data_IF_253138895648
#
_entry.id   IF_253138895648
#
_cell.length_a   1.000
_cell.length_b   1.000
_cell.length_c   1.000
_cell.angle_alpha   90.00
_cell.angle_beta   90.00
_cell.angle_gamma   90.00
#
_symmetry.space_group_name_H-M   'P 1'
#
loop_
_entity.id
_entity.type
_entity.pdbx_description
1 polymer ?
#
# COMPACT_ATOMS: atom_id res chain seq x y z
N UNK A 1 64.79 -41.05 1.94
CA UNK A 1 64.25 -40.69 3.14
C UNK A 1 64.15 -39.47 2.60
N UNK A 2 62.96 -39.42 1.48
CA UNK A 2 62.23 -38.02 1.06
C UNK A 2 60.91 -38.24 0.48
N UNK A 3 59.98 -39.84 1.12
CA UNK A 3 58.47 -40.05 0.90
C UNK A 3 57.58 -39.63 1.83
N UNK A 4 58.33 -39.26 2.74
CA UNK A 4 57.32 -39.02 4.32
C UNK A 4 56.83 -37.81 4.30
N UNK A 5 57.22 -36.64 4.12
CA UNK A 5 57.10 -35.25 4.49
C UNK A 5 55.89 -34.80 3.66
N UNK A 6 55.46 -35.65 2.35
CA UNK A 6 54.34 -34.83 1.37
C UNK A 6 52.58 -35.38 2.24
N UNK A 7 53.00 -36.14 2.67
CA UNK A 7 51.49 -36.49 3.07
C UNK A 7 51.05 -35.62 4.17
N UNK A 8 51.55 -35.19 4.90
CA UNK A 8 51.19 -34.41 6.33
C UNK A 8 50.81 -33.07 5.70
N UNK A 9 50.68 -32.16 4.40
CA UNK A 9 50.40 -31.25 4.12
C UNK A 9 48.93 -30.65 3.86
N UNK A 10 48.80 -32.15 3.00
CA UNK A 10 47.53 -32.45 2.44
C UNK A 10 46.28 -32.40 3.19
N UNK A 11 46.47 -33.26 4.36
CA UNK A 11 45.31 -33.56 5.40
C UNK A 11 45.38 -31.89 6.15
N UNK A 12 46.34 -31.46 6.12
CA UNK A 12 46.20 -30.18 7.11
C UNK A 12 45.65 -28.94 6.42
N UNK A 13 45.89 -29.18 4.80
CA UNK A 13 45.00 -27.74 4.09
C UNK A 13 43.32 -28.66 3.79
N UNK A 14 43.27 -29.55 3.77
CA UNK A 14 41.45 -29.97 4.03
C UNK A 14 40.89 -29.96 5.04
N UNK A 15 41.66 -29.65 6.58
CA UNK A 15 41.28 -29.15 7.82
C UNK A 15 40.59 -28.12 7.75
N UNK A 16 41.38 -26.82 7.16
CA UNK A 16 41.21 -25.30 7.11
C UNK A 16 40.15 -24.78 5.71
N UNK A 17 40.03 -25.88 5.25
CA UNK A 17 38.70 -25.26 4.09
C UNK A 17 37.57 -25.60 4.93
N UNK A 18 37.09 -26.58 5.76
CA UNK A 18 36.23 -26.93 6.49
C UNK A 18 35.61 -25.83 7.33
N UNK A 19 36.37 -24.92 8.01
CA UNK A 19 36.12 -23.71 8.94
C UNK A 19 35.62 -22.40 7.59
N UNK A 20 36.04 -22.69 6.60
CA UNK A 20 35.56 -21.16 5.88
C UNK A 20 34.01 -21.21 5.67
N UNK A 21 33.30 -21.98 5.41
CA UNK A 21 31.88 -22.25 5.60
C UNK A 21 31.03 -21.62 6.67
N UNK A 22 31.74 -21.34 7.76
CA UNK A 22 30.09 -20.51 8.73
C UNK A 22 29.84 -19.35 7.84
N UNK A 23 28.55 -20.18 7.59
CA UNK A 23 27.59 -19.42 6.37
C UNK A 23 27.26 -17.89 6.91
N UNK A 24 27.19 -16.84 5.87
CA UNK A 24 26.32 -15.77 5.96
C UNK A 24 25.42 -15.82 6.19
N UNK A 25 24.77 -16.05 7.37
CA UNK A 25 23.55 -15.57 7.93
C UNK A 25 23.16 -14.47 7.47
N UNK A 26 22.74 -14.32 7.02
CA UNK A 26 22.51 -12.57 6.52
C UNK A 26 20.93 -12.82 7.44
N UNK A 27 20.78 -12.23 8.77
CA UNK A 27 19.87 -10.86 9.53
C UNK A 27 18.81 -10.74 8.46
N UNK A 28 17.88 -11.62 7.90
CA UNK A 28 16.81 -10.86 7.63
C UNK A 28 16.35 -10.01 8.89
N UNK A 29 16.74 -8.59 8.26
CA UNK A 29 16.45 -7.80 9.32
C UNK A 29 14.46 -7.60 9.18
N UNK A 30 13.74 -8.01 9.92
CA UNK A 30 12.32 -8.46 10.21
C UNK A 30 11.68 -6.60 9.55
N UNK A 31 11.22 -6.92 8.18
CA UNK A 31 10.68 -5.59 7.49
C UNK A 31 9.50 -4.87 8.07
N UNK A 32 8.90 -5.98 8.49
CA UNK A 32 7.65 -5.91 9.52
C UNK A 32 7.17 -4.57 10.13
N UNK A 33 6.46 -3.23 10.32
CA UNK A 33 6.17 -2.75 11.00
C UNK A 33 6.11 -3.04 12.58
N UNK A 34 7.37 -3.12 13.32
CA UNK A 34 7.53 -3.23 14.44
C UNK A 34 6.00 -2.74 15.81
N UNK A 35 5.61 -1.95 15.39
CA UNK A 35 4.48 -0.97 15.83
C UNK A 35 3.34 -2.06 15.97
N UNK A 36 3.11 -3.16 14.58
CA UNK A 36 1.98 -3.60 14.85
C UNK A 36 1.62 -4.80 16.12
N UNK A 37 1.24 -4.85 16.53
CA UNK A 37 1.04 -6.05 17.60
C UNK A 37 -0.12 -7.09 16.93
N UNK A 38 0.43 -8.09 16.49
CA UNK A 38 -0.34 -9.50 16.48
C UNK A 38 -0.96 -10.03 17.35
N UNK A 39 -2.30 -10.88 17.44
CA UNK A 39 -2.81 -11.38 18.35
C UNK A 39 -2.00 -12.89 18.62
N UNK A 40 -1.54 -12.98 20.21
CA UNK A 40 -0.63 -13.82 20.51
C UNK A 40 -1.47 -15.02 20.09
N UNK A 41 -0.47 -16.05 19.69
CA UNK A 41 -0.47 -17.46 19.43
C UNK A 41 -1.58 -17.51 17.31
N UNK A 42 -1.94 -16.47 17.14
CA UNK A 42 -2.97 -16.53 15.66
C UNK A 42 -1.85 -16.50 14.24
N UNK A 43 -2.06 -17.68 13.73
CA UNK A 43 -1.48 -17.94 12.44
C UNK A 43 -1.06 -16.97 11.86
N UNK A 44 -2.29 -15.99 11.78
CA UNK A 44 -2.69 -15.47 10.54
C UNK A 44 -2.87 -13.61 11.43
N UNK A 45 -1.70 -14.03 12.31
CA UNK A 45 -1.52 -12.61 12.85
C UNK A 45 -0.66 -12.02 11.72
N UNK A 46 -0.20 -10.74 11.76
CA UNK A 46 0.43 -9.59 11.10
C UNK A 46 2.19 -10.29 11.46
N UNK A 47 2.69 -10.60 10.35
CA UNK A 47 4.22 -10.91 10.12
C UNK A 47 4.87 -11.46 8.73
N UNK A 48 5.87 -11.71 8.68
CA UNK A 48 7.02 -11.53 7.29
C UNK A 48 6.56 -13.10 6.78
N UNK A 49 6.11 -12.78 5.73
CA UNK A 49 5.15 -14.13 4.69
C UNK A 49 6.43 -13.56 3.37
N UNK A 50 7.19 -14.26 2.84
CA UNK A 50 8.11 -14.41 2.03
C UNK A 50 8.72 -13.30 1.43
N UNK A 51 7.67 -12.36 1.01
CA UNK A 51 8.14 -10.93 0.32
C UNK A 51 7.46 -10.16 0.70
N UNK A 52 6.75 -10.15 1.50
CA UNK A 52 5.45 -9.37 2.32
C UNK A 52 5.43 -9.37 3.26
N UNK A 53 4.38 -7.99 4.46
CA UNK A 53 4.05 -8.66 5.67
C UNK A 53 2.69 -8.67 5.74
N UNK A 54 2.34 -9.37 6.37
CA UNK A 54 0.64 -9.79 5.93
C UNK A 54 -0.05 -10.26 6.94
N UNK A 55 -0.89 -9.56 7.43
CA UNK A 55 -2.26 -10.80 8.58
C UNK A 55 -2.77 -9.61 9.68
N UNK A 56 -3.09 -10.03 10.49
CA UNK A 56 -4.55 -9.41 11.50
C UNK A 56 -3.09 -8.62 12.88
N UNK A 57 -3.75 -7.62 13.12
CA UNK A 57 -3.11 -7.47 14.23
C UNK A 57 -4.11 -6.28 14.72
N UNK A 58 -3.91 -6.09 16.45
CA UNK A 58 -4.76 -5.16 17.32
C UNK A 58 -3.98 -3.92 17.18
N UNK A 59 -5.59 -3.03 17.09
CA UNK A 59 -5.12 -1.68 16.73
C UNK A 59 -5.42 -1.47 18.69
N UNK A 60 -4.06 -0.86 18.98
CA UNK A 60 -4.46 -0.20 20.48
C UNK A 60 -4.25 1.50 20.48
N UNK A 61 -4.32 2.17 19.37
CA UNK A 61 -4.37 3.69 19.10
C UNK A 61 -5.70 4.08 18.58
N UNK A 62 -6.33 5.27 18.49
CA UNK A 62 -7.49 5.51 18.11
C UNK A 62 -7.23 5.69 16.22
N UNK A 63 -8.25 5.53 15.39
CA UNK A 63 -8.13 5.55 14.67
C UNK A 63 -8.30 6.91 13.82
N UNK A 64 -7.06 7.44 12.85
CA UNK A 64 -6.73 8.37 11.84
C UNK A 64 -7.95 8.98 11.85
N UNK A 65 -8.20 10.46 12.19
CA UNK A 65 -9.41 11.34 11.58
C UNK A 65 -9.94 11.21 10.13
N UNK A 66 -9.34 10.97 9.12
CA UNK A 66 -9.24 10.47 7.80
C UNK A 66 -8.36 10.06 7.30
N UNK A 67 -8.52 8.63 6.50
CA UNK A 67 -7.46 7.99 5.79
C UNK A 67 -7.65 8.26 4.37
N UNK A 68 -7.11 7.70 3.63
CA UNK A 68 -7.25 7.61 2.16
C UNK A 68 -6.99 5.95 2.17
N UNK A 69 -8.19 5.43 2.05
CA UNK A 69 -8.21 3.97 2.21
C UNK A 69 -7.92 3.50 0.71
N UNK A 70 -8.21 3.72 -0.43
CA UNK A 70 -7.75 3.47 -1.55
C UNK A 70 -7.73 4.37 -2.39
N UNK A 71 -6.54 4.16 -3.28
CA UNK A 71 -6.35 4.67 -4.53
C UNK A 71 -6.88 3.63 -5.71
N UNK A 72 -7.70 3.49 -6.44
CA UNK A 72 -7.45 2.94 -7.87
C UNK A 72 -8.17 3.15 -9.19
N UNK A 73 -7.50 2.71 -9.84
CA UNK A 73 -7.78 2.92 -11.19
C UNK A 73 -8.96 1.97 -11.78
N UNK A 74 -9.23 0.84 -11.34
CA UNK A 74 -9.81 -0.47 -11.06
C UNK A 74 -9.68 -0.87 -10.31
N UNK A 75 -10.67 -1.41 -9.40
CA UNK A 75 -10.96 -2.37 -8.45
C UNK A 75 -12.14 -3.49 -9.04
N UNK A 76 -11.16 -4.75 -9.68
CA UNK A 76 -12.45 -5.49 -10.29
C UNK A 76 -12.75 -6.96 -9.16
N UNK A 77 -13.82 -7.38 -9.01
CA UNK A 77 -14.24 -8.68 -8.45
C UNK A 77 -13.43 -9.64 -8.53
N UNK A 78 -13.05 -10.82 -7.06
CA UNK A 78 -12.05 -11.41 -7.52
C UNK A 78 -12.75 -12.91 -6.69
N UNK A 79 -12.43 -14.12 -6.85
CA UNK A 79 -12.83 -15.04 -6.57
C UNK A 79 -11.59 -15.44 -5.60
N UNK A 80 -11.38 -15.76 -4.18
CA UNK A 80 -10.32 -16.28 -3.12
C UNK A 80 -10.50 -17.85 -3.26
N UNK A 81 -11.95 -18.56 -3.82
CA UNK A 81 -11.63 -19.88 -3.73
C UNK A 81 -11.06 -20.33 -4.93
N UNK A 82 -10.84 -19.45 -6.40
CA UNK A 82 -10.07 -20.01 -7.09
C UNK A 82 -8.60 -20.32 -6.98
N UNK A 83 -8.09 -20.07 -5.78
CA UNK A 83 -6.52 -19.95 -5.73
C UNK A 83 -5.79 -19.18 -6.20
N UNK A 84 -6.58 -18.65 -7.29
CA UNK A 84 -5.29 -17.44 -8.23
C UNK A 84 -5.07 -16.10 -7.71
N UNK A 85 -3.89 -16.04 -7.55
CA UNK A 85 -3.10 -15.12 -6.78
C UNK A 85 -4.07 -13.30 -7.33
N UNK A 86 -4.22 -12.41 -6.82
CA UNK A 86 -4.57 -10.89 -6.91
C UNK A 86 -3.13 -10.58 -7.35
N UNK A 87 -3.27 -9.68 -8.74
CA UNK A 87 -2.52 -8.89 -9.53
C UNK A 87 -3.04 -7.33 -9.62
N UNK A 88 -1.82 -6.78 -8.45
CA UNK A 88 -1.86 -5.44 -7.89
C UNK A 88 -0.65 -4.86 -9.19
N UNK A 89 -1.58 -3.80 -10.16
CA UNK A 89 -0.54 -3.50 -11.26
C UNK A 89 -0.48 -2.06 -10.90
N UNK A 90 0.45 -1.04 -11.61
CA UNK A 90 0.54 0.54 -11.49
C UNK A 90 1.51 1.09 -12.83
N UNK A 91 1.62 2.05 -12.97
CA UNK A 91 2.48 2.73 -14.31
C UNK A 91 2.58 3.60 -13.61
N UNK A 92 4.06 3.80 -13.62
CA UNK A 92 5.14 4.97 -12.92
C UNK A 92 6.22 5.47 -13.97
N UNK A 93 6.48 6.61 -14.34
CA UNK A 93 7.48 6.50 -15.40
C UNK A 93 9.01 6.33 -14.98
N UNK A 94 9.28 6.19 -13.98
CA UNK A 94 10.99 5.70 -13.25
C UNK A 94 10.61 4.57 -12.36
N UNK A 95 11.99 4.29 -12.58
CA UNK A 95 12.48 3.22 -11.66
C UNK A 95 12.69 3.63 -10.16
N UNK A 96 11.82 3.40 -9.04
CA UNK A 96 11.45 3.86 -8.06
C UNK A 96 11.11 2.49 -7.05
N UNK A 97 11.74 2.83 -5.95
CA UNK A 97 10.51 1.85 -4.44
C UNK A 97 9.34 1.80 -4.64
N UNK A 98 8.47 1.41 -5.10
CA UNK A 98 6.97 1.35 -4.60
C UNK A 98 6.98 1.05 -3.21
N UNK A 99 5.93 1.58 -2.69
CA UNK A 99 5.67 0.39 -1.30
C UNK A 99 4.29 0.48 -1.48
N UNK A 100 3.80 -0.81 -1.60
CA UNK A 100 2.48 -1.49 -1.29
C UNK A 100 1.26 -1.40 0.07
N UNK A 101 0.16 -0.99 -0.10
CA UNK A 101 -0.61 -1.41 1.36
C UNK A 101 -1.45 -1.37 1.13
N UNK A 102 -2.29 -2.44 1.46
CA UNK A 102 -3.85 -3.04 1.65
C UNK A 102 -4.10 -3.68 3.20
N UNK A 103 -5.15 -2.61 3.67
CA UNK A 103 -6.12 -2.34 4.74
C UNK A 103 -7.32 -3.19 4.63
N UNK A 104 -7.87 -3.99 5.14
CA UNK A 104 -9.13 -5.07 5.58
C UNK A 104 -9.66 -3.99 6.59
N UNK A 105 -10.96 -4.13 6.31
CA UNK A 105 -12.30 -3.41 7.46
C UNK A 105 -12.66 -4.50 7.62
N UNK A 106 -12.73 -5.11 8.80
CA UNK A 106 -13.56 -6.02 9.51
C UNK A 106 -14.50 -5.75 10.07
N UNK A 107 -15.38 -6.00 9.85
CA UNK A 107 -16.89 -5.09 10.46
C UNK A 107 -17.08 -6.22 11.78
N UNK A 108 -16.55 -7.38 11.58
CA UNK A 108 -16.78 -8.47 12.50
C UNK A 108 -16.14 -8.51 14.03
N UNK A 109 -15.31 -7.58 14.18
CA UNK A 109 -14.49 -7.76 15.13
C UNK A 109 -13.95 -6.10 15.55
N UNK A 110 -14.27 -5.42 16.03
CA UNK A 110 -14.22 -3.56 16.66
C UNK A 110 -12.87 -3.41 16.47
N UNK A 111 -11.82 -4.37 17.12
CA UNK A 111 -10.22 -4.10 17.26
C UNK A 111 -9.34 -5.12 16.50
N UNK A 112 -9.42 -6.44 15.66
CA UNK A 112 -8.94 -7.08 14.68
C UNK A 112 -8.74 -6.16 13.56
N UNK A 113 -7.67 -5.83 12.44
CA UNK A 113 -7.55 -5.03 11.48
C UNK A 113 -6.42 -5.70 10.77
N UNK A 114 -7.34 -5.53 9.51
CA UNK A 114 -5.70 -6.92 8.58
C UNK A 114 -5.12 -5.41 7.65
N UNK A 115 -3.84 -6.13 7.74
CA UNK A 115 -2.27 -5.42 6.77
C UNK A 115 -1.59 -6.11 6.30
N UNK A 116 -1.90 -5.58 4.68
CA UNK A 116 -0.14 -6.43 3.98
C UNK A 116 0.73 -4.80 3.94
N UNK A 117 1.78 -5.31 3.75
CA UNK A 117 2.77 -4.04 3.05
C UNK A 117 3.58 -4.52 2.32
N UNK A 118 4.47 -4.58 1.15
CA UNK A 118 4.98 -4.99 0.62
C UNK A 118 6.19 -3.42 -0.11
N UNK A 119 7.39 -3.63 -0.63
CA UNK A 119 8.06 -3.22 -1.05
C UNK A 119 8.65 -3.91 -2.58
N UNK A 120 8.02 -3.03 -3.74
CA UNK A 120 8.50 -3.63 -4.90
C UNK A 120 9.87 -2.83 -5.81
N UNK A 121 10.32 -3.27 -6.38
CA UNK A 121 11.02 -2.27 -7.29
C UNK A 121 10.07 -1.98 -8.76
N UNK A 122 9.71 -0.78 -9.26
CA UNK A 122 8.70 -0.47 -10.06
C UNK A 122 8.94 -0.85 -11.26
N UNK A 123 10.67 -1.29 -11.38
CA UNK A 123 10.83 -2.22 -13.08
C UNK A 123 9.64 -3.11 -13.03
N UNK A 124 9.49 -4.35 -11.83
CA UNK A 124 7.96 -4.93 -11.91
C UNK A 124 6.71 -3.77 -11.69
N UNK A 125 6.37 -4.14 -13.17
CA UNK A 125 5.07 -3.00 -12.71
C UNK A 125 3.74 -3.70 -12.51
N UNK A 126 3.71 -4.94 -11.86
CA UNK A 126 3.00 -5.69 -10.98
C UNK A 126 3.80 -6.16 -9.61
N UNK A 127 2.33 -7.07 -9.01
CA UNK A 127 3.09 -7.86 -7.72
C UNK A 127 1.99 -8.77 -7.98
N UNK A 128 2.14 -9.76 -7.75
CA UNK A 128 0.98 -11.15 -7.37
C UNK A 128 1.39 -11.27 -6.10
N UNK A 129 -0.21 -11.28 -5.36
CA UNK A 129 -0.49 -11.04 -4.10
C UNK A 129 -0.84 -12.62 -3.95
N UNK A 130 -0.37 -13.38 -2.99
CA UNK A 130 -1.21 -15.16 -2.68
C UNK A 130 -2.22 -14.64 -2.03
N UNK A 131 -3.71 -15.02 -2.40
CA UNK A 131 -5.05 -15.27 -1.57
C UNK A 131 -5.13 -15.86 -0.08
N UNK A 132 -4.12 -16.45 0.21
CA UNK A 132 -4.10 -17.05 1.16
C UNK A 132 -4.54 -16.57 2.44
N UNK A 133 -4.20 -15.47 3.18
CA UNK A 133 -4.32 -14.98 4.18
C UNK A 133 -5.62 -14.22 4.00
N UNK A 134 -6.41 -13.34 2.84
CA UNK A 134 -7.21 -12.63 2.27
C UNK A 134 -8.30 -13.89 2.80
N UNK A 135 -8.74 -14.64 1.78
CA UNK A 135 -9.44 -16.20 1.95
C UNK A 135 -9.31 -16.54 3.40
N UNK A 136 -8.47 -17.08 4.29
CA UNK A 136 -8.65 -17.75 5.26
C UNK A 136 -9.34 -16.50 6.77
N UNK A 137 -9.10 -15.05 6.24
CA UNK A 137 -10.26 -13.89 6.76
C UNK A 137 -11.25 -13.60 6.42
N UNK A 138 -11.57 -14.14 5.16
CA UNK A 138 -12.92 -13.77 4.21
C UNK A 138 -12.91 -12.23 3.37
N UNK A 139 -11.63 -11.98 3.41
CA UNK A 139 -11.50 -10.19 2.99
C UNK A 139 -12.17 -10.52 1.64
N UNK A 140 -13.48 -9.91 1.79
CA UNK A 140 -14.17 -9.23 0.33
C UNK A 140 -13.87 -8.31 -0.09
N UNK A 141 -14.08 -7.96 -1.68
CA UNK A 141 -13.51 -6.26 -2.26
C UNK A 141 -13.96 -5.33 -1.57
N UNK A 142 -14.98 -5.71 -0.92
CA UNK A 142 -15.85 -4.45 -0.17
C UNK A 142 -15.30 -4.27 1.01
N UNK A 143 -14.53 -5.06 1.72
CA UNK A 143 -13.60 -5.13 3.26
C UNK A 143 -11.62 -4.51 2.73
N UNK A 144 -11.45 -4.19 1.10
CA UNK A 144 -10.36 -4.22 0.42
C UNK A 144 -9.92 -2.81 -0.01
N UNK A 145 -8.96 -2.40 0.96
CA UNK A 145 -8.33 -1.05 0.31
C UNK A 145 -7.07 -1.07 0.06
N UNK A 146 -7.00 -0.20 -1.47
CA UNK A 146 -4.97 -0.56 -1.45
C UNK A 146 -4.73 0.56 -2.02
N UNK A 147 -3.58 1.42 -1.43
CA UNK A 147 -3.08 2.43 -1.80
C UNK A 147 -1.25 1.91 -1.98
N UNK A 148 -1.01 2.29 -2.98
CA UNK A 148 0.42 2.21 -3.59
C UNK A 148 1.36 3.77 -3.66
N UNK A 149 2.29 4.03 -3.23
CA UNK A 149 3.22 5.13 -3.44
C UNK A 149 4.97 4.99 -3.04
N UNK A 150 5.15 6.00 -4.25
CA UNK A 150 6.96 6.21 -4.32
C UNK A 150 7.30 7.10 -3.58
N UNK A 151 8.50 7.26 -2.76
CA UNK A 151 9.15 8.23 -2.40
C UNK A 151 10.09 8.88 -3.20
N UNK A 152 9.60 10.09 -4.14
CA UNK A 152 10.12 11.13 -5.11
C UNK A 152 10.90 12.11 -4.80
N UNK A 153 11.57 13.01 -5.40
CA UNK A 153 12.24 13.95 -4.91
C UNK A 153 11.92 14.65 -5.83
N UNK A 154 11.07 15.75 -5.21
CA UNK A 154 10.39 16.93 -5.76
C UNK A 154 11.40 18.63 -5.38
N UNK A 155 12.02 18.41 -6.52
CA UNK A 155 13.00 19.99 -6.12
C UNK A 155 14.23 19.91 -4.68
N UNK A 156 14.45 18.12 -4.66
CA UNK A 156 15.85 17.85 -3.36
C UNK A 156 14.76 17.54 -1.95
N UNK A 157 12.97 17.92 -1.95
CA UNK A 157 12.54 17.23 -1.08
C UNK A 157 12.13 16.05 -1.92
N UNK A 158 12.03 15.31 -0.39
CA UNK A 158 11.16 13.99 -0.59
C UNK A 158 9.75 14.01 -0.17
N UNK A 159 9.20 13.56 -1.48
CA UNK A 159 7.81 13.71 -1.41
C UNK A 159 7.12 11.93 -1.59
N UNK A 160 5.95 11.98 -0.84
CA UNK A 160 5.68 10.93 -1.09
C UNK A 160 4.20 11.15 -2.40
N UNK A 161 4.35 10.34 -3.50
CA UNK A 161 3.42 9.98 -4.73
C UNK A 161 3.14 8.94 -4.96
N UNK A 162 1.26 9.41 -4.97
CA UNK A 162 0.67 7.68 -4.65
C UNK A 162 0.38 7.59 -6.17
N UNK A 163 -0.16 6.30 -6.36
CA UNK A 163 -0.32 6.08 -7.80
C UNK A 163 -1.64 5.03 -7.76
N UNK A 164 -2.61 5.61 -8.28
CA UNK A 164 -3.84 4.63 -8.81
C UNK A 164 -3.03 3.22 -9.34
N UNK A 165 -3.47 2.24 -8.71
CA UNK A 165 -3.01 1.12 -8.58
C UNK A 165 -4.33 0.33 -9.29
N UNK A 166 -4.35 -0.82 -9.91
CA UNK A 166 -5.42 -1.62 -11.14
C UNK A 166 -5.00 -3.00 -9.95
N UNK A 167 -6.47 -3.36 -9.71
CA UNK A 167 -6.30 -4.59 -8.37
C UNK A 167 -7.59 -5.57 -9.83
N UNK A 168 -7.27 -6.73 -9.81
CA UNK A 168 -7.81 -7.91 -10.03
C UNK A 168 -7.08 -8.93 -10.42
N UNK A 169 -7.71 -10.15 -10.93
CA UNK A 169 -7.06 -11.59 -11.56
C UNK A 169 -6.71 -11.79 -12.72
N UNK A 170 -5.60 -12.50 -13.15
CA UNK A 170 -4.97 -12.60 -14.14
C UNK A 170 -5.99 -12.19 -15.80
N UNK A 171 -7.33 -12.69 -15.38
CA UNK A 171 -7.92 -12.64 -16.94
C UNK A 171 -8.66 -11.39 -16.89
N UNK A 172 -8.93 -10.87 -15.62
CA UNK A 172 -9.57 -9.12 -15.94
C UNK A 172 -8.80 -8.50 -16.16
N UNK A 173 -8.86 -7.10 -16.86
CA UNK A 173 -8.29 -6.32 -17.36
C UNK A 173 -8.90 -5.05 -17.54
N UNK A 174 -9.39 -4.46 -17.12
CA UNK A 174 -10.17 -3.34 -17.23
C UNK A 174 -9.12 -2.28 -17.04
N UNK A 175 -8.71 -1.36 -18.21
CA UNK A 175 -8.46 0.17 -17.82
C UNK A 175 -9.69 1.00 -17.67
N UNK A 176 -9.46 1.91 -16.65
CA UNK A 176 -11.07 2.65 -16.47
C UNK A 176 -10.78 4.23 -17.43
N UNK A 177 -12.06 4.84 -17.21
CA UNK A 177 -11.95 6.44 -17.64
C UNK A 177 -12.02 6.91 -16.03
N UNK A 178 -11.61 6.73 -15.02
CA UNK A 178 -11.70 7.58 -14.01
C UNK A 178 -10.91 6.49 -12.98
N UNK A 179 -10.14 7.44 -11.87
CA UNK A 179 -9.89 6.90 -10.47
C UNK A 179 -11.13 7.26 -9.52
N UNK A 180 -11.15 6.13 -8.70
CA UNK A 180 -11.98 5.76 -7.60
C UNK A 180 -10.86 6.31 -6.28
N UNK A 181 -11.18 7.35 -5.37
CA UNK A 181 -11.16 7.22 -4.05
C UNK A 181 -11.80 6.96 -3.02
N UNK A 182 -11.26 6.24 -2.38
CA UNK A 182 -12.28 5.47 -1.29
C UNK A 182 -11.08 6.62 0.13
N UNK A 183 -12.28 7.19 0.93
CA UNK A 183 -12.08 7.68 2.21
C UNK A 183 -12.34 7.09 3.10
N UNK A 184 -11.36 6.61 4.42
CA UNK A 184 -12.18 5.87 5.82
C UNK A 184 -12.12 6.95 6.69
N UNK A 185 -12.90 7.32 7.48
CA UNK A 185 -13.17 8.71 8.63
C UNK A 185 -13.27 7.33 9.84
N UNK A 186 -12.03 8.06 10.73
CA UNK A 186 -12.57 7.66 12.11
C UNK A 186 -13.63 8.01 13.55
N UNK A 187 -14.16 9.20 12.68
CA UNK A 187 -14.97 9.81 13.40
C UNK A 187 -16.04 10.31 12.67
N UNK A 188 -17.77 10.73 13.12
CA UNK A 188 -18.16 11.10 12.20
C UNK A 188 -18.06 12.56 11.40
N UNK A 189 -18.18 12.47 10.14
CA UNK A 189 -18.43 14.20 9.56
C UNK A 189 -19.49 14.78 9.25
N UNK A 190 -19.65 15.78 9.04
CA UNK A 190 -20.64 16.47 8.47
C UNK A 190 -20.71 16.69 6.97
N UNK A 191 -19.41 16.87 6.77
CA UNK A 191 -19.16 17.77 5.00
C UNK A 191 -17.54 17.10 4.98
N UNK A 192 -17.35 16.60 3.42
CA UNK A 192 -16.27 16.69 3.03
C UNK A 192 -16.36 17.26 1.76
N UNK A 193 -14.64 17.68 1.64
CA UNK A 193 -14.62 18.83 0.55
C UNK A 193 -13.47 18.12 -0.05
N UNK A 194 -13.48 18.42 -1.39
CA UNK A 194 -11.75 18.16 -2.73
C UNK A 194 -11.69 18.98 -3.12
N UNK A 195 -10.34 19.49 -3.41
CA UNK A 195 -9.61 20.03 -4.04
C UNK A 195 -8.69 19.49 -5.06
N UNK A 196 -8.76 19.59 -5.79
CA UNK A 196 -7.57 18.85 -6.97
C UNK A 196 -7.36 20.30 -8.03
N UNK A 197 -5.31 20.08 -7.67
CA UNK A 197 -4.91 20.77 -8.61
C UNK A 197 -3.63 20.29 -9.28
N UNK A 198 -3.34 21.22 -10.61
CA UNK A 198 -1.84 20.79 -10.91
C UNK A 198 -0.98 20.74 -10.17
N UNK A 199 0.48 20.60 -9.79
CA UNK A 199 1.33 21.36 -9.46
C UNK A 199 2.85 22.14 -10.46
N UNK A 200 3.46 22.68 -9.58
CA UNK A 200 4.21 23.12 -9.68
C UNK A 200 5.70 22.26 -9.45
N UNK A 201 7.22 22.75 -9.79
CA UNK A 201 8.24 22.02 -9.78
C UNK A 201 8.38 21.03 -7.86
N UNK A 202 7.75 22.11 -6.89
CA UNK A 202 8.33 21.71 -5.52
C UNK A 202 6.70 21.58 -5.26
N UNK A 203 6.45 20.35 -6.21
CA UNK A 203 4.95 19.69 -5.58
C UNK A 203 3.63 21.02 -4.47
N UNK A 204 4.08 22.08 -4.67
CA UNK A 204 2.99 23.16 -4.76
C UNK A 204 1.71 23.42 -5.43
N UNK A 205 0.81 23.47 -5.27
CA UNK A 205 -0.63 23.24 -6.26
C UNK A 205 -0.94 25.08 -6.47
N UNK A 206 -0.86 25.17 -8.13
CA UNK A 206 -1.03 25.96 -9.18
C UNK A 206 -1.74 26.23 -9.14
N UNK A 207 -3.05 25.27 -10.56
CA UNK A 207 -4.05 25.55 -10.70
C UNK A 207 -4.91 24.82 -10.39
N UNK A 208 -6.12 24.86 -9.89
CA UNK A 208 -7.37 24.45 -9.08
C UNK A 208 -7.97 23.96 -9.95
N UNK A 209 -8.35 22.71 -10.43
CA UNK A 209 -9.43 22.26 -11.56
C UNK A 209 -10.50 21.90 -10.46
N UNK A 210 -10.22 21.49 -9.34
CA UNK A 210 -11.90 21.65 -8.37
C UNK A 210 -11.30 22.26 -7.29
N UNK A 211 -12.34 23.35 -6.80
CA UNK A 211 -12.11 23.87 -5.30
C UNK A 211 -13.05 24.11 -4.35
N UNK A 212 -12.86 23.29 -3.63
CA UNK A 212 -13.39 23.21 -2.67
C UNK A 212 -15.04 22.04 -2.44
N UNK A 213 -15.19 21.61 -3.68
CA UNK A 213 -16.05 20.65 -4.15
C UNK A 213 -16.34 20.03 -2.79
N UNK A 214 -17.66 20.19 -2.73
CA UNK A 214 -18.51 19.30 -1.84
C UNK A 214 -19.03 18.09 -1.75
N UNK A 215 -18.68 16.62 -1.77
CA UNK A 215 -19.45 15.38 -2.21
C UNK A 215 -21.12 15.02 -1.82
N UNK A 216 -21.57 16.01 -0.75
CA UNK A 216 -22.83 16.04 -0.19
C UNK A 216 -23.62 14.84 -0.35
N UNK A 217 -23.43 14.04 0.37
CA UNK A 217 -23.92 12.93 0.57
C UNK A 217 -24.64 12.98 1.69
N UNK A 218 -24.57 14.03 2.76
CA UNK A 218 -25.46 14.54 3.95
C UNK A 218 -25.46 13.81 4.91
N UNK A 219 -24.78 12.10 5.28
CA UNK A 219 -24.67 11.55 6.20
C UNK A 219 -23.03 11.35 5.91
N UNK A 220 -22.10 11.22 6.65
CA UNK A 220 -20.68 10.39 6.92
C UNK A 220 -20.59 10.47 7.98
N UNK A 221 -20.93 8.35 8.06
CA UNK A 221 -20.74 7.70 9.38
C UNK A 221 -19.26 7.76 9.71
N UNK A 222 -18.87 7.39 10.91
CA UNK A 222 -17.63 7.20 11.24
C UNK A 222 -17.77 5.36 10.41
N UNK A 223 -16.24 4.92 10.08
CA UNK A 223 -16.00 3.58 10.06
C UNK A 223 -16.86 3.03 8.37
N UNK A 224 -17.26 4.08 7.90
CA UNK A 224 -17.71 3.45 6.50
C UNK A 224 -17.04 4.69 5.51
N UNK A 225 -16.67 3.42 4.33
CA UNK A 225 -15.98 3.75 3.45
C UNK A 225 -16.98 5.22 2.52
N UNK A 226 -15.83 6.58 1.97
CA UNK A 226 -16.87 7.39 1.60
C UNK A 226 -15.69 7.75 0.14
N UNK A 227 -16.71 6.86 -1.09
CA UNK A 227 -16.19 6.80 -2.21
C UNK A 227 -16.51 8.00 -2.79
N UNK A 228 -15.55 8.77 -3.93
CA UNK A 228 -15.26 9.41 -4.75
C UNK A 228 -14.58 9.30 -6.26
N UNK A 229 -14.83 9.29 -7.85
CA UNK A 229 -14.62 9.71 -8.38
C UNK A 229 -13.89 10.80 -9.40
N UNK A 230 -12.65 10.83 -9.57
CA UNK A 230 -12.04 11.74 -9.93
C UNK A 230 -11.51 11.39 -12.31
N UNK A 231 -12.19 11.93 -12.74
CA UNK A 231 -12.53 11.66 -14.44
C UNK A 231 -11.08 11.76 -14.68
N UNK A 232 -10.23 11.14 -15.68
CA UNK A 232 -9.29 11.45 -16.35
C UNK A 232 -9.14 12.19 -17.46
N UNK A 233 -10.37 12.49 -17.85
CA UNK A 233 -10.79 13.35 -18.91
C UNK A 233 -10.74 14.70 -18.07
N UNK A 234 -10.57 15.15 -16.58
CA UNK A 234 -10.74 16.50 -16.06
C UNK A 234 -8.77 16.69 -15.70
N UNK A 235 -7.73 15.73 -16.09
CA UNK A 235 -6.45 15.44 -15.48
C UNK A 235 -6.07 15.50 -17.43
N UNK A 236 -5.72 17.11 -17.72
CA UNK A 236 -5.71 17.41 -18.66
C UNK A 236 -4.26 16.82 -19.64
N UNK A 237 -3.20 16.26 -18.62
CA UNK A 237 -1.74 16.12 -19.00
C UNK A 237 -1.54 15.05 -17.72
N UNK A 238 -0.61 13.83 -18.53
CA UNK A 238 0.18 13.10 -17.57
C UNK A 238 1.10 13.71 -16.95
N UNK A 239 1.40 13.44 -15.27
CA UNK A 239 2.10 14.56 -14.37
C UNK A 239 1.50 14.07 -12.59
N UNK A 240 2.15 14.54 -12.40
CA UNK A 240 1.86 14.76 -10.61
C UNK A 240 0.54 15.87 -10.16
N UNK A 241 -0.92 15.38 -9.45
CA UNK A 241 -1.48 16.21 -9.24
C UNK A 241 -1.30 16.38 -7.59
N UNK A 242 -2.00 17.39 -7.17
CA UNK A 242 -2.12 17.89 -5.57
C UNK A 242 -3.95 17.44 -5.61
N UNK A 243 -3.81 16.49 -4.55
CA UNK A 243 -5.34 16.13 -3.82
C UNK A 243 -4.99 16.81 -2.17
N UNK A 244 -6.57 17.31 -2.02
CA UNK A 244 -6.38 17.95 -0.83
C UNK A 244 -8.17 17.24 -0.77
N UNK A 245 -8.42 16.88 0.68
CA UNK A 245 -9.66 16.57 1.47
C UNK A 245 -10.02 17.21 2.73
N UNK A 246 -10.75 18.31 2.46
CA UNK A 246 -11.37 18.69 3.55
C UNK A 246 -12.35 18.18 4.58
N UNK A 247 -12.49 17.96 5.93
CA UNK A 247 -13.34 17.20 6.30
C UNK A 247 -14.20 18.43 7.76
N UNK A 248 -15.18 18.37 7.36
CA UNK A 248 -15.87 19.03 9.04
C UNK A 248 -16.37 17.68 9.76
N UNK A 249 -16.29 18.45 10.91
CA UNK A 249 -16.10 17.35 11.98
C UNK A 249 -17.48 17.40 12.70
N UNK A 250 -18.49 16.52 12.93
CA UNK A 250 -19.77 16.18 13.78
C UNK A 250 -19.30 17.31 15.32
N UNK A 251 -18.44 16.85 16.05
CA UNK A 251 -18.14 17.49 17.13
C UNK A 251 -17.03 19.03 16.97
N UNK A 252 -17.15 19.61 15.47
CA UNK A 252 -16.94 20.60 15.53
C UNK A 252 -15.41 20.64 15.18
N UNK A 253 -14.66 21.58 14.71
CA UNK A 253 -13.10 21.87 13.78
C UNK A 253 -13.25 20.87 12.68
N UNK A 254 -12.16 21.21 11.41
CA UNK A 254 -11.64 20.99 10.79
C UNK A 254 -10.52 20.05 10.31
N UNK A 255 -10.48 18.91 9.48
CA UNK A 255 -9.18 18.18 9.33
C UNK A 255 -9.00 18.36 7.81
N UNK A 256 -7.99 18.41 7.32
CA UNK A 256 -7.16 18.47 6.48
C UNK A 256 -6.49 17.43 6.14
N UNK A 257 -6.64 16.16 4.82
CA UNK A 257 -5.55 15.36 4.35
C UNK A 257 -5.22 15.97 2.76
N UNK A 258 -3.52 15.93 3.27
CA UNK A 258 -3.41 16.13 1.54
C UNK A 258 -2.15 15.31 0.83
N UNK A 259 -2.98 15.14 -0.44
CA UNK A 259 -1.80 13.55 -1.03
C UNK A 259 -1.29 14.59 -2.89
N UNK A 260 -0.71 13.76 -2.86
CA UNK A 260 0.04 14.08 -4.52
C UNK A 260 -0.49 12.94 -5.10
N UNK A 261 -0.62 12.23 -6.60
CA UNK A 261 -0.96 11.45 -6.58
C UNK A 261 -0.65 11.24 -8.82
N UNK A 262 -0.03 10.65 -9.10
CA UNK A 262 0.36 10.31 -10.45
C UNK A 262 -0.44 9.93 -11.64
N UNK A 263 -0.98 11.07 -12.65
CA UNK A 263 -1.60 10.35 -13.22
C UNK A 263 -0.38 10.08 -14.90
N UNK A 264 -1.26 9.00 -15.13
CA UNK A 264 -0.15 8.43 -16.67
C UNK A 264 -0.52 8.86 -17.62
N UNK A 265 -2.06 9.46 -18.36
CA UNK A 265 -2.19 9.15 -19.06
C UNK A 265 -3.94 8.39 -19.66
#
# INVERSE_FOLDING_TARGET
MNTMRRFVSVIAFLLMLWFLTTGLVSAQDNVCDANLVAPPGDPLGYQQREDRCEGRFIRNVASPVLLMFSLTESFEKYDLESKQPLMLEWRFPQSQRLNLRAHGLQAASPRLFYRMDTTRASETASFGWPPEVLDALNITPADLGVVGWVTYPMNGVEREIYLPLRLGQPQARGDSDRYEVVLWPGQELTEVYVSLATVDSQGSPVEFLWDGKTLAYGYYPPERGIAFDILKTELQRPGVYYLEIGATLRGGGVFTLEKRFYHAG
#
